data_IF_609642504718
#
_entry.id   IF_609642504718
#
_cell.length_a   1.000
_cell.length_b   1.000
_cell.length_c   1.000
_cell.angle_alpha   90.00
_cell.angle_beta   90.00
_cell.angle_gamma   90.00
#
_symmetry.space_group_name_H-M   'P 1'
#
loop_
_entity.id
_entity.type
_entity.pdbx_description
1 polymer ?
#
# COMPACT_ATOMS: atom_id res chain seq x y z
N UNK A 1 18.75 -14.92 8.95
CA UNK A 1 17.79 -13.54 8.25
C UNK A 1 16.95 -13.15 8.85
N UNK A 2 16.66 -11.37 9.53
CA UNK A 2 15.95 -10.80 10.14
C UNK A 2 15.27 -9.85 9.13
N UNK A 3 13.95 -9.57 9.49
CA UNK A 3 13.28 -8.89 8.39
C UNK A 3 12.55 -8.07 9.76
N UNK A 4 12.11 -6.50 9.22
CA UNK A 4 11.16 -5.89 10.21
C UNK A 4 11.03 -4.71 9.04
N UNK A 5 9.49 -4.42 9.68
CA UNK A 5 8.73 -3.04 9.31
C UNK A 5 9.39 -1.99 10.08
N UNK A 6 9.81 -0.94 9.11
CA UNK A 6 10.23 0.26 9.74
C UNK A 6 9.48 1.39 9.77
N UNK A 7 8.52 1.50 8.38
CA UNK A 7 7.58 2.53 8.25
C UNK A 7 6.74 2.10 7.16
N UNK A 8 5.70 2.65 7.08
CA UNK A 8 4.68 2.74 5.51
C UNK A 8 4.20 3.73 5.30
N UNK A 9 3.28 4.32 4.18
CA UNK A 9 2.76 5.52 3.96
C UNK A 9 1.25 5.79 5.01
N UNK A 10 1.48 6.62 6.33
CA UNK A 10 0.72 6.73 7.51
C UNK A 10 0.44 8.22 7.29
N UNK A 11 -1.03 8.32 7.60
CA UNK A 11 -1.11 9.83 7.52
C UNK A 11 -2.08 9.59 9.11
N UNK A 12 -2.40 10.60 9.51
CA UNK A 12 -3.02 11.09 10.60
C UNK A 12 -4.87 10.70 10.18
N UNK A 13 -5.29 11.12 9.32
CA UNK A 13 -6.39 10.48 8.23
C UNK A 13 -6.29 8.95 8.16
N UNK A 14 -5.42 8.81 8.15
CA UNK A 14 -5.64 6.99 7.29
C UNK A 14 -4.63 6.37 7.68
N UNK A 15 -4.86 5.79 9.23
CA UNK A 15 -3.91 5.37 9.51
C UNK A 15 -3.69 3.24 9.85
N UNK A 16 -4.99 2.97 8.87
CA UNK A 16 -4.79 1.85 7.99
C UNK A 16 -4.35 1.62 6.41
N UNK A 17 -3.61 0.67 6.57
CA UNK A 17 -2.67 1.09 5.03
C UNK A 17 -3.67 0.25 4.08
N UNK A 18 -4.59 -0.64 3.94
CA UNK A 18 -5.61 -0.77 3.20
C UNK A 18 -6.36 -0.03 2.72
N UNK A 19 -6.98 1.05 3.88
CA UNK A 19 -7.90 2.34 3.29
C UNK A 19 -7.21 2.92 2.13
N UNK A 20 -6.15 3.17 2.44
CA UNK A 20 -5.53 4.61 1.66
C UNK A 20 -5.42 3.80 0.10
N UNK A 21 -5.42 2.27 -0.35
CA UNK A 21 -5.95 1.63 -1.65
C UNK A 21 -7.02 1.64 -1.96
N UNK A 22 -8.29 2.04 -1.24
CA UNK A 22 -9.64 1.94 -1.16
C UNK A 22 -10.18 3.36 -1.67
N UNK A 23 -9.34 4.47 -1.02
CA UNK A 23 -9.40 6.03 -1.25
C UNK A 23 -9.13 6.23 -2.45
N UNK A 24 -7.68 5.62 -3.09
CA UNK A 24 -7.51 5.93 -4.62
C UNK A 24 -8.14 5.24 -5.43
N UNK A 25 -8.68 4.16 -5.20
CA UNK A 25 -9.99 3.50 -5.81
C UNK A 25 -11.32 4.55 -6.36
N UNK A 26 -11.82 5.33 -5.23
CA UNK A 26 -12.88 5.84 -5.03
C UNK A 26 -12.56 7.16 -5.94
N UNK A 27 -11.34 7.63 -5.45
CA UNK A 27 -10.69 8.80 -6.36
C UNK A 27 -10.90 8.84 -7.78
N UNK A 28 -10.09 7.59 -8.14
CA UNK A 28 -9.77 7.11 -9.98
C UNK A 28 -11.20 7.08 -9.94
N UNK A 29 -12.25 6.32 -9.23
CA UNK A 29 -13.52 5.89 -9.97
C UNK A 29 -14.59 7.28 -10.07
N UNK A 30 -14.46 7.99 -9.31
CA UNK A 30 -15.33 9.64 -9.12
C UNK A 30 -16.19 9.34 -8.30
N UNK A 31 -16.20 8.04 -7.12
CA UNK A 31 -17.09 7.97 -6.35
C UNK A 31 -17.05 8.87 -4.90
N UNK A 32 -15.84 9.38 -4.67
CA UNK A 32 -15.86 10.66 -3.90
C UNK A 32 -16.27 11.62 -4.41
N UNK A 33 -16.93 11.93 -6.01
CA UNK A 33 -17.60 13.31 -5.74
C UNK A 33 -19.33 12.73 -6.02
N UNK A 34 -19.61 11.84 -5.67
CA UNK A 34 -21.13 11.99 -5.40
C UNK A 34 -21.11 11.54 -3.50
N UNK A 35 -20.52 11.17 -2.95
CA UNK A 35 -20.22 10.48 -1.39
C UNK A 35 -19.05 11.69 -0.21
N UNK A 36 -18.75 12.35 -1.21
CA UNK A 36 -17.69 13.21 -0.16
C UNK A 36 -16.25 11.78 0.55
N UNK A 37 -15.28 12.80 0.11
CA UNK A 37 -13.83 12.01 1.18
C UNK A 37 -14.27 11.78 2.13
N UNK A 38 -14.85 12.64 3.27
CA UNK A 38 -15.01 12.01 4.53
C UNK A 38 -15.37 10.65 4.98
N UNK A 39 -17.12 10.77 4.41
CA UNK A 39 -17.67 9.50 4.03
C UNK A 39 -16.65 8.07 4.06
N UNK A 40 -15.87 8.39 3.06
CA UNK A 40 -14.80 7.30 3.07
C UNK A 40 -13.87 7.21 3.92
N UNK A 41 -13.58 7.86 4.61
CA UNK A 41 -11.98 8.26 5.73
C UNK A 41 -13.05 7.71 7.19
N UNK A 42 -14.21 7.77 7.29
CA UNK A 42 -15.03 7.57 8.72
C UNK A 42 -15.18 5.96 8.36
N UNK A 43 -15.67 5.36 7.12
CA UNK A 43 -16.18 4.37 6.96
C UNK A 43 -15.13 2.92 7.30
N UNK A 44 -15.71 2.20 8.23
CA UNK A 44 -15.29 1.12 8.53
C UNK A 44 -15.61 -0.11 7.61
N UNK A 45 -14.34 -0.39 6.67
CA UNK A 45 -14.68 -1.65 5.88
C UNK A 45 -14.34 -3.41 6.89
N UNK A 46 -15.24 -3.78 6.29
CA UNK A 46 -15.11 -5.41 6.74
C UNK A 46 -13.80 -5.88 5.78
N UNK A 47 -13.22 -7.18 6.26
CA UNK A 47 -12.08 -7.69 5.72
C UNK A 47 -12.60 -8.04 5.01
N UNK A 48 -13.73 -8.81 4.14
CA UNK A 48 -14.57 -9.42 2.89
C UNK A 48 -14.38 -7.78 1.84
N UNK A 49 -14.96 -6.51 2.42
CA UNK A 49 -14.88 -5.62 1.46
C UNK A 49 -13.81 -5.32 1.23
N UNK A 50 -12.45 -5.18 2.12
CA UNK A 50 -11.02 -4.83 1.60
C UNK A 50 -10.41 -5.81 0.60
N UNK A 51 -11.21 -7.40 1.10
CA UNK A 51 -10.63 -8.20 -0.35
C UNK A 51 -10.93 -7.95 -1.62
N UNK A 52 -12.41 -7.72 -1.63
CA UNK A 52 -13.15 -7.45 -2.70
C UNK A 52 -12.52 -6.02 -3.69
N UNK A 53 -11.95 -5.27 -3.00
CA UNK A 53 -11.11 -3.84 -3.58
C UNK A 53 -9.70 -4.35 -3.66
N UNK A 54 -9.31 -5.34 -3.23
CA UNK A 54 -7.69 -6.21 -3.61
C UNK A 54 -7.96 -6.90 -4.93
N UNK A 55 -9.37 -7.80 -5.06
CA UNK A 55 -9.09 -8.31 -6.23
C UNK A 55 -9.65 -7.59 -7.40
N UNK A 56 -10.37 -6.45 -7.33
CA UNK A 56 -10.26 -5.16 -7.84
C UNK A 56 -9.60 -4.54 -8.75
N UNK A 57 -8.36 -4.17 -7.79
CA UNK A 57 -7.21 -3.69 -7.65
C UNK A 57 -6.20 -4.05 -8.61
N UNK A 58 -6.47 -5.20 -9.00
CA UNK A 58 -5.73 -5.98 -10.18
C UNK A 58 -6.05 -5.61 -11.35
N UNK A 59 -7.33 -5.00 -11.59
CA UNK A 59 -7.44 -4.39 -12.91
C UNK A 59 -7.15 -3.16 -13.19
N UNK A 60 -6.57 -2.22 -12.46
CA UNK A 60 -6.18 -1.13 -12.45
C UNK A 60 -4.76 -0.74 -11.36
N UNK A 61 -4.02 -1.76 -11.64
CA UNK A 61 -2.78 -1.90 -10.60
C UNK A 61 -1.97 -0.76 -9.96
N UNK A 62 -2.05 0.30 -10.36
CA UNK A 62 -1.87 1.75 -10.16
C UNK A 62 -2.45 2.47 -8.95
N UNK A 63 -3.44 2.05 -8.18
CA UNK A 63 -4.38 2.29 -7.18
C UNK A 63 -3.30 1.55 -5.96
N UNK A 64 -2.35 0.63 -6.02
CA UNK A 64 -1.49 -0.22 -5.13
C UNK A 64 0.09 0.60 -5.11
N UNK A 65 0.13 1.59 -5.98
CA UNK A 65 1.67 2.26 -6.12
C UNK A 65 1.31 3.20 -5.15
N UNK A 66 0.17 3.91 -4.59
CA UNK A 66 0.36 5.01 -3.29
C UNK A 66 0.47 4.45 -2.14
N UNK A 67 0.52 2.93 -1.91
CA UNK A 67 1.25 2.58 -0.51
C UNK A 67 2.57 2.22 -0.79
N UNK A 68 3.47 2.56 0.20
CA UNK A 68 4.83 1.86 0.23
C UNK A 68 5.11 1.33 1.42
N UNK A 69 5.85 0.17 1.44
CA UNK A 69 6.19 -0.23 3.11
C UNK A 69 7.88 -0.12 3.09
N UNK A 70 8.30 0.06 4.43
CA UNK A 70 10.03 0.08 4.31
C UNK A 70 10.22 -1.17 5.18
N UNK A 71 11.25 -1.75 4.89
CA UNK A 71 11.93 -2.46 5.60
C UNK A 71 13.19 -2.79 5.92
N UNK A 72 13.40 -2.76 7.03
CA UNK A 72 15.07 -3.06 7.54
C UNK A 72 15.21 -4.53 7.41
N UNK A 73 16.09 -5.29 6.94
CA UNK A 73 16.86 -6.51 6.19
C UNK A 73 18.24 -6.65 6.69
N UNK A 74 18.38 -7.74 7.68
CA UNK A 74 19.98 -7.86 7.48
C UNK A 74 20.03 -9.09 8.02
N UNK A 75 21.44 -10.51 8.11
CA UNK A 75 21.72 -11.53 7.81
C UNK A 75 21.41 -12.52 6.96
N UNK A 76 21.02 -11.20 5.35
CA UNK A 76 21.62 -12.15 4.16
C UNK A 76 22.49 -12.19 3.67
N UNK A 77 22.82 -12.49 2.31
CA UNK A 77 24.42 -12.84 2.28
C UNK A 77 24.24 -11.81 0.70
N UNK A 78 25.86 -11.25 0.66
CA UNK A 78 25.78 -10.36 -0.47
C UNK A 78 25.21 -10.92 -1.75
N UNK A 79 25.17 -12.09 -2.37
CA UNK A 79 24.51 -12.52 -3.51
C UNK A 79 22.82 -12.10 -3.00
N UNK A 80 22.68 -12.60 -2.20
CA UNK A 80 21.19 -12.16 -2.21
C UNK A 80 20.58 -10.54 -2.46
N UNK A 81 21.73 -9.74 -1.61
CA UNK A 81 21.33 -8.54 -1.99
C UNK A 81 21.83 -7.61 -3.18
N UNK A 82 22.45 -8.56 -3.98
CA UNK A 82 22.88 -8.34 -4.82
C UNK A 82 21.77 -8.40 -6.34
N UNK A 83 20.67 -9.47 -5.77
CA UNK A 83 19.63 -9.72 -6.80
C UNK A 83 18.63 -9.04 -6.41
N UNK A 84 18.52 -8.31 -4.89
CA UNK A 84 17.18 -7.26 -4.71
C UNK A 84 17.59 -6.41 -5.19
N UNK A 85 18.59 -5.78 -5.11
CA UNK A 85 18.82 -4.19 -5.84
C UNK A 85 18.67 -4.08 -7.73
N UNK A 86 18.43 -5.59 -8.33
CA UNK A 86 18.03 -5.55 -9.83
C UNK A 86 16.00 -5.38 -10.17
N UNK A 87 15.66 -4.96 -8.58
CA UNK A 87 14.01 -5.22 -8.53
C UNK A 87 14.10 -3.56 -8.62
N UNK A 88 14.17 -2.53 -9.78
CA UNK A 88 14.25 -1.02 -9.65
C UNK A 88 12.89 -0.52 -9.28
N UNK A 89 11.47 -1.51 -9.10
CA UNK A 89 10.46 -0.37 -8.26
C UNK A 89 10.89 0.10 -6.97
N UNK A 90 11.96 -0.46 -6.59
CA UNK A 90 12.07 -0.09 -4.65
C UNK A 90 13.16 0.63 -5.18
N UNK A 91 13.45 1.80 -3.67
CA UNK A 91 14.42 1.99 -3.13
C UNK A 91 15.09 1.44 -1.98
N UNK A 92 16.49 1.25 -1.68
CA UNK A 92 17.53 0.59 -1.47
C UNK A 92 18.71 1.49 -0.88
N UNK A 93 18.83 1.27 0.59
CA UNK A 93 19.96 1.88 1.01
C UNK A 93 20.74 0.61 1.67
N UNK A 94 22.12 0.66 1.64
CA UNK A 94 22.83 -0.56 1.76
C UNK A 94 24.07 -0.10 2.48
#
# INVERSE_FOLDING_TARGET
>A
MRVRLVSWSYSKEVNDPRKLVVLAVKVSSGKVREKGLDYYLEKKYSEEEYRSWFLDALKYPSVLEHIAFTFYIEGISRICSHQLVRHRIASYTQ
#
